data_IF_001701620644
#
_entry.id   IF_001701620644
#
_cell.length_a   1.000
_cell.length_b   1.000
_cell.length_c   1.000
_cell.angle_alpha   90.00
_cell.angle_beta   90.00
_cell.angle_gamma   90.00
#
_symmetry.space_group_name_H-M   'P 1'
#
loop_
_entity.id
_entity.type
_entity.pdbx_description
1 polymer ?
#
# COMPACT_ATOMS: atom_id res chain seq x y z
N UNK A 1 3.48 6.39 -3.73
CA UNK A 1 4.11 6.13 -2.69
C UNK A 1 4.49 6.88 -1.41
N UNK A 2 3.92 7.09 -0.48
CA UNK A 2 4.30 8.12 0.63
C UNK A 2 6.14 7.83 0.80
N UNK A 3 6.88 8.44 0.21
CA UNK A 3 8.27 8.47 0.10
C UNK A 3 8.43 8.88 1.42
N UNK A 4 9.74 8.10 2.15
CA UNK A 4 10.47 7.56 3.02
C UNK A 4 10.70 9.45 3.26
N UNK A 5 11.31 10.13 2.56
CA UNK A 5 11.67 11.64 2.39
C UNK A 5 10.74 12.09 1.86
N UNK A 6 9.95 12.15 1.45
CA UNK A 6 8.77 12.84 0.91
C UNK A 6 8.02 13.69 1.93
N UNK A 7 6.35 14.40 1.64
CA UNK A 7 6.47 15.54 2.09
C UNK A 7 5.41 15.06 3.41
N UNK A 8 4.94 13.64 3.57
CA UNK A 8 4.52 12.68 4.16
C UNK A 8 5.38 11.70 5.04
N UNK A 9 6.33 11.78 4.62
CA UNK A 9 7.55 11.13 5.26
C UNK A 9 7.76 10.77 6.66
N UNK A 10 8.39 9.89 7.52
CA UNK A 10 8.45 9.68 8.37
C UNK A 10 9.72 9.04 8.86
N UNK A 11 10.28 8.80 10.30
CA UNK A 11 10.92 7.71 10.64
C UNK A 11 10.92 5.98 10.71
N UNK A 12 9.70 6.32 11.44
CA UNK A 12 9.21 4.87 11.14
C UNK A 12 8.69 4.44 9.12
N UNK A 13 8.11 5.17 8.76
CA UNK A 13 8.46 4.79 7.47
C UNK A 13 9.73 4.45 7.07
N UNK A 14 10.58 4.96 7.20
CA UNK A 14 11.74 4.73 6.70
C UNK A 14 12.51 3.47 7.17
N UNK A 15 12.13 3.19 8.25
CA UNK A 15 12.62 1.90 9.36
C UNK A 15 12.07 0.57 8.44
N UNK A 16 11.07 0.98 7.65
CA UNK A 16 10.37 -0.51 7.08
C UNK A 16 11.31 -0.80 5.90
N UNK A 17 11.41 -0.09 5.10
CA UNK A 17 12.49 -0.18 3.76
C UNK A 17 13.58 -1.55 3.60
N UNK A 18 14.20 -1.65 4.99
CA UNK A 18 14.95 -2.77 4.67
C UNK A 18 13.70 -4.31 4.38
N UNK A 19 13.05 -4.39 5.26
CA UNK A 19 12.43 -5.12 5.36
C UNK A 19 11.51 -5.43 4.15
N UNK A 20 11.25 -4.51 3.28
CA UNK A 20 10.14 -4.36 2.15
C UNK A 20 11.24 -4.83 1.29
N UNK A 21 12.39 -4.37 1.03
CA UNK A 21 13.78 -4.74 0.00
C UNK A 21 13.93 -6.14 0.31
N UNK A 22 13.75 -6.80 1.14
CA UNK A 22 14.04 -7.96 1.48
C UNK A 22 12.65 -9.33 1.26
N UNK A 23 11.69 -8.93 1.35
CA UNK A 23 10.66 -9.26 0.58
C UNK A 23 10.61 -9.47 -0.43
N UNK A 24 10.55 -8.50 -0.78
CA UNK A 24 10.17 -8.39 -2.49
C UNK A 24 11.21 -8.75 -3.17
N UNK A 25 12.46 -8.83 -2.98
CA UNK A 25 13.31 -9.57 -3.78
C UNK A 25 13.66 -10.84 -3.81
N UNK A 26 12.90 -11.46 -2.41
CA UNK A 26 12.85 -13.42 -2.21
C UNK A 26 11.48 -13.62 -2.46
N UNK A 27 10.66 -12.93 -3.00
CA UNK A 27 9.10 -13.51 -2.95
C UNK A 27 8.92 -13.85 -4.44
N UNK A 28 8.62 -15.49 -4.24
CA UNK A 28 8.18 -16.27 -5.21
C UNK A 28 6.45 -16.07 -5.46
N UNK A 29 6.28 -15.08 -6.10
CA UNK A 29 5.35 -14.62 -6.88
C UNK A 29 4.88 -13.28 -7.46
N UNK A 30 4.15 -13.22 -8.09
CA UNK A 30 3.88 -11.77 -8.61
C UNK A 30 3.67 -10.33 -8.04
N UNK A 31 4.50 -9.59 -8.30
CA UNK A 31 4.41 -7.96 -7.45
C UNK A 31 3.95 -7.17 -7.90
N UNK A 32 3.24 -6.72 -6.71
CA UNK A 32 2.24 -5.23 -7.81
C UNK A 32 2.53 -4.40 -6.95
N UNK A 33 2.88 -3.08 -7.50
CA UNK A 33 3.03 -2.02 -6.63
C UNK A 33 1.86 -0.63 -7.04
N UNK A 34 0.91 -0.77 -5.85
CA UNK A 34 -0.26 0.15 -6.06
C UNK A 34 0.46 1.85 -5.25
N UNK A 35 0.14 2.88 -6.14
CA UNK A 35 0.97 4.03 -5.81
C UNK A 35 -0.45 5.03 -5.75
N UNK A 36 -0.24 5.93 -4.48
CA UNK A 36 -0.86 7.38 -4.65
C UNK A 36 -0.36 8.06 -6.14
N UNK A 37 -1.34 8.41 -6.87
CA UNK A 37 -1.08 9.35 -8.02
C UNK A 37 -2.25 10.57 -7.58
N UNK A 38 -1.99 11.85 -7.43
CA UNK A 38 -2.99 13.05 -7.72
C UNK A 38 -2.96 14.20 -8.31
N UNK A 39 -3.73 14.59 -8.74
CA UNK A 39 -3.37 15.54 -10.33
C UNK A 39 -3.01 16.74 -9.21
N UNK A 40 -2.85 17.68 -9.97
CA UNK A 40 -2.42 19.32 -9.81
C UNK A 40 -3.30 20.28 -8.93
N UNK A 41 -4.62 19.66 -9.11
CA UNK A 41 -5.72 20.47 -8.21
C UNK A 41 -5.99 19.67 -7.52
N UNK A 42 -5.17 18.66 -6.77
CA UNK A 42 -5.35 18.28 -5.16
C UNK A 42 -5.53 18.91 -4.28
N UNK A 43 -5.56 20.32 -3.70
CA UNK A 43 -5.89 21.05 -2.56
C UNK A 43 -7.12 21.40 -3.06
N UNK A 44 -8.17 20.76 -3.96
CA UNK A 44 -9.44 20.92 -4.43
C UNK A 44 -10.12 19.73 -4.45
N UNK A 45 -9.50 19.05 -4.27
CA UNK A 45 -10.21 17.69 -3.58
C UNK A 45 -10.59 17.56 -1.94
N UNK A 46 -11.57 16.59 -1.78
CA UNK A 46 -11.82 16.65 -0.79
C UNK A 46 -11.15 16.09 0.37
N UNK A 47 -10.06 15.52 0.09
CA UNK A 47 -8.52 14.43 0.28
C UNK A 47 -7.81 15.99 0.87
N UNK A 48 -7.50 17.04 -0.40
CA UNK A 48 -6.60 18.27 -0.12
C UNK A 48 -7.42 18.73 1.10
N UNK A 49 -8.66 19.60 1.12
CA UNK A 49 -9.42 19.78 1.80
C UNK A 49 -9.10 19.39 3.30
N UNK A 50 -8.97 17.93 3.79
CA UNK A 50 -8.86 17.40 5.06
C UNK A 50 -7.28 17.68 5.22
N UNK A 51 -6.66 16.95 4.43
CA UNK A 51 -5.16 16.69 4.25
C UNK A 51 -4.31 18.21 3.16
N UNK A 52 -4.06 19.26 3.75
CA UNK A 52 -3.29 20.35 3.40
C UNK A 52 -2.21 20.20 2.94
N UNK A 53 -1.55 18.92 2.48
CA UNK A 53 -0.33 18.76 2.07
C UNK A 53 0.00 18.19 1.03
N UNK A 54 0.54 19.00 0.20
CA UNK A 54 0.98 18.13 -1.62
C UNK A 54 1.95 17.50 -1.19
N UNK A 55 1.27 15.86 -2.05
CA UNK A 55 2.30 14.77 -1.94
C UNK A 55 1.54 14.34 -3.28
N UNK A 56 2.30 12.69 -3.48
CA UNK A 56 2.26 12.60 -4.64
C UNK A 56 1.47 12.75 -5.91
N UNK A 57 2.14 13.88 -6.34
CA UNK A 57 1.86 14.82 -7.32
C UNK A 57 2.33 13.73 -8.51
N UNK A 58 1.60 13.32 -9.35
CA UNK A 58 1.68 12.68 -11.00
C UNK A 58 2.72 13.44 -11.58
N UNK A 59 3.99 13.00 -12.11
CA UNK A 59 5.17 12.90 -12.79
C UNK A 59 6.16 14.43 -11.89
N UNK A 60 5.70 13.97 -10.62
CA UNK A 60 6.91 15.02 -9.71
C UNK A 60 7.73 13.48 -9.09
N UNK A 61 9.17 14.03 -8.56
CA UNK A 61 9.50 12.99 -7.92
C UNK A 61 9.14 12.43 -6.25
N UNK A 62 8.00 13.33 -5.70
CA UNK A 62 7.40 12.66 -4.88
C UNK A 62 6.29 11.59 -4.92
N UNK A 63 6.09 11.29 -6.48
CA UNK A 63 5.21 9.87 -6.51
C UNK A 63 5.90 9.00 -7.37
N UNK A 64 7.26 9.13 -7.47
CA UNK A 64 7.93 8.11 -7.72
C UNK A 64 8.57 7.14 -6.48
N UNK A 65 9.02 5.90 -7.20
CA UNK A 65 8.76 4.59 -5.85
C UNK A 65 10.56 5.23 -5.63
N UNK A 66 10.36 4.49 -4.58
CA UNK A 66 12.14 5.11 -3.84
C UNK A 66 12.52 4.29 -4.36
N UNK A 67 13.78 4.58 -4.71
CA UNK A 67 15.03 3.75 -4.86
C UNK A 67 15.62 2.78 -4.77
N UNK A 68 15.16 2.30 -3.61
CA UNK A 68 15.66 0.98 -3.14
C UNK A 68 14.84 -0.11 -4.06
N UNK A 69 13.72 0.10 -3.86
CA UNK A 69 12.04 -0.64 -4.38
C UNK A 69 12.24 -0.67 -6.09
N UNK A 70 13.08 0.29 -6.54
CA UNK A 70 12.98 0.20 -8.44
C UNK A 70 13.08 -0.81 -8.71
N UNK A 71 14.62 -1.65 -8.27
CA UNK A 71 15.29 -2.53 -9.13
C UNK A 71 14.35 -4.07 -8.88
N UNK A 72 12.98 -3.76 -8.04
CA UNK A 72 12.05 -5.11 -7.94
C UNK A 72 10.65 -4.54 -8.71
N UNK A 73 10.66 -3.70 -9.07
CA UNK A 73 8.81 -2.71 -9.64
C UNK A 73 9.09 -3.99 -10.69
N UNK A 74 8.00 -4.45 -10.74
CA UNK A 74 7.55 -5.23 -12.50
C UNK A 74 6.11 -4.75 -12.82
N UNK A 75 5.10 -4.19 -12.02
CA UNK A 75 3.67 -4.15 -12.23
C UNK A 75 3.46 -2.55 -11.70
N UNK A 76 3.11 -1.62 -11.99
CA UNK A 76 2.73 -0.16 -11.25
C UNK A 76 1.58 0.06 -10.93
N UNK A 77 0.56 0.08 -10.47
CA UNK A 77 -0.83 0.58 -9.94
C UNK A 77 -0.99 1.75 -9.37
N UNK A 78 -1.14 3.18 -10.93
CA UNK A 78 -1.40 4.07 -10.04
C UNK A 78 -2.91 4.48 -9.52
N UNK A 79 -3.11 4.85 -8.35
CA UNK A 79 -4.59 5.35 -7.90
C UNK A 79 -4.54 6.51 -7.44
N UNK A 80 -5.93 7.15 -7.39
CA UNK A 80 -5.97 8.57 -6.78
C UNK A 80 -6.54 8.75 -5.26
N UNK A 81 -7.14 7.16 -4.86
CA UNK A 81 -7.28 7.28 -3.18
C UNK A 81 -6.30 5.98 -2.69
N UNK A 82 -7.31 5.97 -1.60
CA UNK A 82 -6.76 5.15 -0.46
C UNK A 82 -6.57 3.73 -0.66
N UNK A 83 -7.72 3.36 -1.19
CA UNK A 83 -7.58 2.03 -1.96
C UNK A 83 -8.42 1.67 -3.37
N UNK A 84 -7.40 1.18 -3.75
CA UNK A 84 -7.83 0.57 -5.90
C UNK A 84 -8.48 -0.35 -5.81
N UNK A 85 -10.13 0.27 -6.33
CA UNK A 85 -10.93 -0.64 -6.84
C UNK A 85 -10.60 -1.34 -7.88
N UNK A 86 -9.82 -1.29 -8.49
CA UNK A 86 -9.32 -2.11 -9.60
C UNK A 86 -8.79 -3.42 -9.43
N UNK A 87 -8.56 -3.18 -8.24
CA UNK A 87 -7.00 -4.18 -7.64
C UNK A 87 -7.15 -5.67 -7.70
N UNK A 88 -8.79 -5.95 -7.64
CA UNK A 88 -9.21 -7.43 -7.88
C UNK A 88 -9.42 -7.79 -9.46
N UNK A 89 -9.42 -6.76 -10.03
CA UNK A 89 -9.73 -7.16 -11.70
C UNK A 89 -8.26 -7.28 -12.10
N UNK A 90 -7.50 -6.67 -11.49
CA UNK A 90 -6.00 -6.61 -11.59
C UNK A 90 -5.30 -8.67 -11.58
N UNK A 91 -5.50 -8.27 -10.34
CA UNK A 91 -5.53 -9.50 -9.50
C UNK A 91 -5.91 -10.76 -10.36
N UNK A 92 -7.04 -10.63 -10.88
CA UNK A 92 -7.48 -11.87 -11.29
C UNK A 92 -6.93 -12.09 -12.67
N UNK A 93 -6.35 -10.67 -13.14
CA UNK A 93 -5.35 -11.10 -14.80
C UNK A 93 -4.29 -12.18 -14.61
N UNK A 94 -4.03 -11.89 -13.76
CA UNK A 94 -2.30 -13.21 -13.21
C UNK A 94 -3.12 -14.87 -13.38
N UNK A 95 -4.09 -14.97 -13.33
CA UNK A 95 -4.30 -16.40 -12.72
C UNK A 95 -6.53 -16.32 -12.43
N UNK A 96 -6.81 -17.86 -12.43
CA UNK A 96 -8.07 -17.60 -12.37
C UNK A 96 -8.08 -18.16 -10.81
N UNK A 97 -6.91 -18.60 -10.04
CA UNK A 97 -6.82 -19.23 -8.79
C UNK A 97 -6.44 -18.33 -7.91
N UNK A 98 -6.60 -17.11 -7.56
CA UNK A 98 -6.29 -16.26 -6.67
C UNK A 98 -6.18 -16.50 -5.16
N UNK A 99 -4.89 -17.78 -4.82
CA UNK A 99 -5.42 -18.35 -3.56
C UNK A 99 -4.72 -18.00 -2.37
N UNK A 100 -3.72 -16.94 -2.39
CA UNK A 100 -2.72 -16.24 -1.41
C UNK A 100 -2.55 -14.53 -1.91
N UNK A 101 -2.42 -13.79 -1.33
CA UNK A 101 -2.22 -12.20 -1.47
C UNK A 101 -1.99 -11.81 -0.28
N UNK A 102 -0.32 -11.35 -0.25
CA UNK A 102 0.22 -10.81 1.13
C UNK A 102 0.46 -9.24 0.28
N UNK A 103 0.13 -8.22 1.48
CA UNK A 103 0.51 -6.88 1.62
C UNK A 103 1.14 -6.58 2.27
N UNK A 104 1.74 -5.08 2.14
CA UNK A 104 2.98 -4.85 2.69
C UNK A 104 2.90 -2.68 2.53
N UNK A 105 3.58 -2.16 3.45
CA UNK A 105 3.92 -0.82 2.46
C UNK A 105 3.19 0.11 3.79
N UNK A 106 3.09 1.59 3.11
CA UNK A 106 2.72 2.88 3.76
C UNK A 106 1.08 2.86 3.27
N UNK A 107 0.14 3.52 4.32
CA UNK A 107 -0.05 3.66 5.68
C UNK A 107 -0.64 2.25 5.59
N UNK A 108 -0.10 1.47 7.09
CA UNK A 108 -1.05 0.47 7.47
C UNK A 108 -2.54 0.74 7.66
N UNK A 109 -3.09 2.02 8.02
CA UNK A 109 -4.15 2.34 8.85
C UNK A 109 -4.74 3.34 7.67
N UNK A 110 -3.74 3.13 6.79
CA UNK A 110 -4.81 4.24 5.58
C UNK A 110 -4.69 3.18 3.93
N UNK A 111 -3.87 3.31 3.12
CA UNK A 111 -3.77 2.12 1.89
C UNK A 111 -3.72 0.78 2.14
N UNK A 112 -2.83 0.36 3.32
CA UNK A 112 -2.86 -0.97 3.37
C UNK A 112 -4.01 -1.27 3.88
N UNK A 113 -4.79 -1.07 4.66
CA UNK A 113 -5.94 -1.32 5.34
C UNK A 113 -7.37 -1.35 4.30
N UNK A 114 -7.35 -0.17 3.63
CA UNK A 114 -8.44 -0.16 2.31
C UNK A 114 -7.78 -1.34 1.60
N UNK A 115 -7.06 -1.35 1.03
CA UNK A 115 -6.61 -2.86 -0.13
C UNK A 115 -6.83 -3.80 0.43
N UNK A 116 -6.75 -4.16 1.79
CA UNK A 116 -6.38 -5.38 2.41
C UNK A 116 -8.22 -5.62 2.41
N UNK A 117 -8.77 -4.79 2.72
CA UNK A 117 -10.68 -5.07 2.68
C UNK A 117 -11.35 -5.59 1.58
N UNK A 118 -10.65 -4.47 0.17
CA UNK A 118 -11.15 -4.39 -1.20
C UNK A 118 -10.35 -6.23 -1.45
N UNK A 119 -9.56 -6.94 -1.47
CA UNK A 119 -9.27 -7.90 -1.38
C UNK A 119 -9.96 -8.84 -1.16
N UNK A 120 -10.34 -8.69 0.48
CA UNK A 120 -10.57 -9.80 1.03
C UNK A 120 -12.15 -9.90 0.85
N UNK A 121 -12.57 -8.39 0.33
CA UNK A 121 -13.88 -8.79 -0.05
C UNK A 121 -14.12 -9.35 -1.12
N UNK A 122 -13.39 -9.24 -2.50
CA UNK A 122 -13.16 -9.82 -3.56
C UNK A 122 -12.83 -11.14 -3.98
N UNK A 123 -12.05 -11.99 -3.47
CA UNK A 123 -11.33 -12.99 -2.67
C UNK A 123 -11.75 -13.87 -1.56
N UNK A 124 -12.58 -14.17 -1.05
CA UNK A 124 -13.13 -14.86 0.30
C UNK A 124 -12.74 -15.74 1.12
N UNK A 125 -12.11 -16.53 -0.39
CA UNK A 125 -11.26 -17.90 0.19
C UNK A 125 -10.06 -17.74 0.03
N UNK A 126 -9.46 -16.38 -0.53
CA UNK A 126 -7.98 -16.52 -0.50
C UNK A 126 -7.23 -16.17 0.59
N UNK A 127 -6.32 -16.77 0.97
CA UNK A 127 -5.47 -16.55 2.49
C UNK A 127 -4.80 -15.24 1.76
N UNK A 128 -5.61 -13.94 2.82
CA UNK A 128 -4.84 -12.91 2.55
C UNK A 128 -4.56 -12.34 4.03
N UNK A 129 -2.82 -11.81 3.85
CA UNK A 129 -2.03 -11.68 4.55
C UNK A 129 -1.59 -10.45 4.78
N UNK A 130 -1.08 -9.61 6.36
CA UNK A 130 -0.60 -8.57 5.99
C UNK A 130 0.51 -8.43 6.90
N UNK A 131 1.63 -8.32 6.53
CA UNK A 131 3.29 -8.55 6.59
C UNK A 131 3.62 -7.00 7.65
N UNK A 132 3.17 -7.07 9.17
CA UNK A 132 3.51 -6.04 10.09
C UNK A 132 5.09 -5.47 9.72
N UNK A 133 5.66 -6.29 9.98
CA UNK A 133 7.01 -5.72 9.89
C UNK A 133 7.34 -4.77 8.52
N UNK A 134 6.47 -5.20 7.92
CA UNK A 134 6.68 -4.84 6.09
C UNK A 134 6.26 -3.16 6.30
N UNK A 135 5.20 -2.99 7.03
CA UNK A 135 3.98 -1.91 6.85
C UNK A 135 4.64 -1.05 8.60
N UNK A 136 4.09 0.49 8.17
CA UNK A 136 4.12 1.31 9.03
C UNK A 136 2.87 1.86 9.50
N UNK A 137 1.85 2.72 10.21
CA UNK A 137 1.58 3.39 10.52
C UNK A 137 1.63 5.21 9.92
N UNK A 138 0.53 6.08 9.93
CA UNK A 138 0.76 7.18 10.52
C UNK A 138 1.43 7.34 11.89
N UNK A 139 0.64 6.74 12.65
CA UNK A 139 1.22 6.34 14.59
C UNK A 139 0.88 4.67 14.80
N UNK A 140 1.87 5.35 15.79
CA UNK A 140 2.12 3.31 15.85
C UNK A 140 0.84 2.58 16.87
N UNK A 141 0.27 4.14 17.96
CA UNK A 141 -1.08 3.76 17.65
C UNK A 141 -2.77 3.27 16.87
N UNK A 142 -2.20 4.37 15.76
CA UNK A 142 -3.31 3.94 14.53
C UNK A 142 -2.35 2.64 13.72
N UNK A 143 -1.14 2.57 13.45
CA UNK A 143 -1.31 1.01 12.86
C UNK A 143 -1.66 0.00 13.87
N UNK A 144 -1.17 0.03 14.96
CA UNK A 144 -2.19 -1.42 15.85
C UNK A 144 -3.40 -1.03 15.23
N UNK A 145 -4.17 -0.10 15.76
CA UNK A 145 -5.57 -0.24 15.31
C UNK A 145 -6.06 -1.02 14.07
N UNK A 146 -5.45 -0.64 12.99
CA UNK A 146 -5.47 -0.77 11.52
C UNK A 146 -5.25 -2.19 11.75
N UNK A 147 -4.01 -3.23 12.04
CA UNK A 147 -3.87 -4.37 12.32
C UNK A 147 -5.09 -5.53 13.02
N UNK A 148 -5.50 -4.56 14.05
CA UNK A 148 -6.33 -5.92 15.06
C UNK A 148 -7.74 -5.80 14.48
N UNK A 149 -8.23 -3.86 13.41
CA UNK A 149 -9.38 -3.80 12.65
C UNK A 149 -9.09 -5.10 11.22
N UNK A 150 -8.22 -5.81 10.64
CA UNK A 150 -7.58 -6.40 9.97
C UNK A 150 -7.96 -7.69 10.62
N UNK A 151 -7.68 -7.97 11.75
CA UNK A 151 -7.87 -9.53 11.71
C UNK A 151 -9.06 -9.90 12.32
N UNK A 152 -9.85 -8.82 12.81
CA UNK A 152 -11.52 -9.13 12.89
C UNK A 152 -11.81 -9.44 11.61
N UNK A 153 -11.71 -9.26 10.55
CA UNK A 153 -12.20 -9.51 9.12
C UNK A 153 -11.35 -10.88 8.38
N UNK A 154 -10.89 -11.44 9.42
CA UNK A 154 -9.72 -12.95 8.89
C UNK A 154 -8.83 -12.20 8.41
N UNK A 155 -8.41 -11.47 7.95
CA UNK A 155 -6.87 -10.87 7.62
C UNK A 155 -5.68 -11.57 8.63
N UNK A 156 -4.93 -12.27 8.13
CA UNK A 156 -4.19 -12.63 9.11
C UNK A 156 -2.81 -11.77 8.85
N UNK A 157 -2.33 -11.59 10.24
CA UNK A 157 -1.15 -10.87 10.56
C UNK A 157 0.14 -11.35 10.93
N UNK A 158 1.39 -11.16 9.65
CA UNK A 158 2.77 -11.48 10.09
C UNK A 158 3.53 -10.70 10.68
#
# INVERSE_FOLDING_TARGET
>A
MICFYGSLGSAHAAAIVPNVVKKVSSFDGTVIYTRDAHGADYMHTQEGEKLPIIHCIKDTPGWEICDELKPYVQTVVDNPAFGCVDLPRILSSYGEDVSRIELCGLCTDICVISNAMIVKAAFPEAQVKVDSSCCAGVTKESHQTALDAMKAVQIEIL
#
